data_IF_233903899809
#
_entry.id   IF_233903899809
#
_cell.length_a   1.000
_cell.length_b   1.000
_cell.length_c   1.000
_cell.angle_alpha   90.00
_cell.angle_beta   90.00
_cell.angle_gamma   90.00
#
_symmetry.space_group_name_H-M   'P 1'
#
loop_
_entity.id
_entity.type
_entity.pdbx_description
1 polymer ?
#
# COMPACT_ATOMS: atom_id res chain seq x y z
N UNK A 1 39.18 -22.48 7.42
CA UNK A 1 37.67 -22.62 6.99
C UNK A 1 36.69 -21.89 7.87
N UNK A 2 37.09 -21.68 8.62
CA UNK A 2 36.07 -20.78 9.93
C UNK A 2 35.98 -19.41 10.03
N UNK A 3 36.73 -18.59 8.76
CA UNK A 3 36.12 -17.17 8.41
C UNK A 3 35.18 -17.16 7.29
N UNK A 4 34.99 -17.59 6.19
CA UNK A 4 34.17 -17.83 5.35
C UNK A 4 33.12 -18.07 5.78
N UNK A 5 32.47 -18.82 6.23
CA UNK A 5 31.01 -18.65 6.75
C UNK A 5 30.35 -17.56 7.40
N UNK A 6 30.94 -16.86 8.29
CA UNK A 6 30.46 -15.44 8.97
C UNK A 6 30.13 -14.32 8.31
N UNK A 7 30.95 -14.29 7.16
CA UNK A 7 30.20 -12.82 5.73
C UNK A 7 28.99 -13.54 4.89
N UNK A 8 29.28 -14.60 4.63
CA UNK A 8 27.60 -15.27 4.07
C UNK A 8 26.79 -14.99 4.72
N UNK A 9 26.95 -15.40 6.08
CA UNK A 9 25.45 -15.10 7.34
C UNK A 9 25.56 -13.07 7.32
N UNK A 10 26.16 -12.61 7.09
CA UNK A 10 25.42 -11.04 7.77
C UNK A 10 25.39 -10.56 6.16
N UNK A 11 25.38 -11.02 4.94
CA UNK A 11 24.59 -10.73 3.19
C UNK A 11 23.39 -10.93 3.62
N UNK A 12 23.09 -11.85 4.30
CA UNK A 12 21.75 -12.85 4.11
C UNK A 12 20.57 -11.23 5.12
N UNK A 13 21.06 -10.62 5.65
CA UNK A 13 20.70 -9.79 6.68
C UNK A 13 20.25 -8.40 6.15
N UNK A 14 20.78 -8.30 4.75
CA UNK A 14 21.05 -6.90 4.44
C UNK A 14 19.87 -6.89 3.13
N UNK A 15 19.27 -8.02 3.27
CA UNK A 15 18.36 -8.20 1.93
C UNK A 15 17.08 -8.33 2.65
N UNK A 16 16.16 -8.05 4.16
CA UNK A 16 15.29 -7.86 4.42
C UNK A 16 14.81 -6.56 4.39
N UNK A 17 14.40 -6.20 2.85
CA UNK A 17 13.40 -5.20 2.35
C UNK A 17 12.49 -4.76 3.61
N UNK A 18 13.03 -3.35 4.09
CA UNK A 18 11.32 -3.01 4.59
C UNK A 18 10.22 -3.00 3.62
N UNK A 19 9.61 -3.80 3.96
CA UNK A 19 7.99 -3.93 3.48
C UNK A 19 7.56 -3.10 4.01
N UNK A 20 7.20 -1.44 4.01
CA UNK A 20 6.88 -0.59 4.26
C UNK A 20 5.15 -0.76 3.85
N UNK A 21 4.69 -0.99 5.37
CA UNK A 21 3.08 -1.01 4.86
C UNK A 21 3.04 0.64 5.64
N UNK A 22 2.34 0.76 4.05
CA UNK A 22 2.28 2.18 4.17
C UNK A 22 0.56 2.67 4.70
N UNK A 23 0.56 2.76 6.29
CA UNK A 23 -0.48 2.61 7.21
C UNK A 23 -1.70 3.70 6.38
N UNK A 24 -2.37 3.77 6.26
CA UNK A 24 -3.32 4.49 5.55
C UNK A 24 -4.46 5.06 7.48
N UNK A 25 -3.55 6.55 7.10
CA UNK A 25 -3.92 7.27 8.64
C UNK A 25 -5.48 7.73 8.57
N UNK A 26 -5.88 7.50 9.45
CA UNK A 26 -7.51 8.64 9.26
C UNK A 26 -7.18 9.49 8.81
N UNK A 27 -8.41 10.26 7.87
CA UNK A 27 -7.89 11.54 7.85
C UNK A 27 -9.75 12.83 7.96
N UNK A 28 -9.39 13.78 8.32
CA UNK A 28 -10.80 14.85 8.41
C UNK A 28 -10.76 15.47 6.93
N UNK A 29 -12.40 15.29 6.92
CA UNK A 29 -12.16 16.45 5.24
C UNK A 29 -13.05 17.40 5.94
N UNK A 30 -12.94 18.28 4.95
CA UNK A 30 -14.39 19.63 5.50
C UNK A 30 -15.05 19.92 4.01
N UNK A 31 -16.38 20.24 4.99
CA UNK A 31 -17.49 20.53 3.97
C UNK A 31 -18.20 21.34 4.67
N UNK A 32 -18.14 22.89 3.52
CA UNK A 32 -18.48 23.98 3.83
C UNK A 32 -19.77 24.48 3.07
N UNK A 33 -20.78 25.10 3.60
CA UNK A 33 -21.96 26.03 2.82
C UNK A 33 -21.24 27.11 2.13
N UNK A 34 -21.83 27.18 0.72
CA UNK A 34 -22.64 28.40 -0.17
C UNK A 34 -23.30 29.15 -0.26
N UNK A 35 -23.78 29.69 1.04
CA UNK A 35 -25.43 30.05 0.52
C UNK A 35 -25.87 31.28 0.03
N UNK A 36 -24.72 31.84 -1.09
CA UNK A 36 -25.13 32.81 -2.19
C UNK A 36 -25.79 31.56 -3.21
N UNK A 37 -24.85 30.53 -3.42
CA UNK A 37 -25.53 29.66 -4.37
C UNK A 37 -26.04 28.46 -4.13
N UNK A 38 -26.91 28.16 -2.60
CA UNK A 38 -27.66 27.28 -2.01
C UNK A 38 -26.70 25.98 -2.16
N UNK A 39 -25.15 26.11 -1.97
CA UNK A 39 -24.77 24.33 -1.78
C UNK A 39 -23.76 23.95 -1.27
N UNK A 40 -23.27 22.67 -1.34
CA UNK A 40 -21.90 22.70 -0.31
C UNK A 40 -20.67 22.48 -1.09
N UNK A 41 -19.76 22.84 -0.09
CA UNK A 41 -18.72 23.10 -0.83
C UNK A 41 -17.11 22.35 -0.32
N UNK A 42 -17.13 21.11 -0.80
CA UNK A 42 -17.21 20.32 -2.17
C UNK A 42 -18.64 19.90 -2.09
N UNK A 43 -18.99 19.80 -3.29
CA UNK A 43 -20.40 19.52 -3.63
C UNK A 43 -20.29 17.72 -3.36
N UNK A 44 -19.14 17.40 -3.93
CA UNK A 44 -18.92 15.56 -3.61
C UNK A 44 -17.44 15.36 -3.04
N UNK A 45 -17.18 14.67 -2.58
CA UNK A 45 -15.94 13.83 -2.24
C UNK A 45 -16.02 12.40 -2.24
N UNK A 46 -14.88 11.97 -2.49
CA UNK A 46 -14.12 10.59 -1.99
C UNK A 46 -13.31 10.59 -0.83
N UNK A 47 -13.51 9.80 0.56
CA UNK A 47 -12.38 9.58 1.15
C UNK A 47 -12.55 7.91 1.32
N UNK A 48 -11.50 7.37 2.44
CA UNK A 48 -11.73 6.21 2.84
C UNK A 48 -12.11 5.71 4.35
N UNK A 49 -12.56 4.22 4.46
CA UNK A 49 -13.19 4.14 5.93
C UNK A 49 -12.44 4.18 7.13
N UNK A 50 -12.49 5.01 8.09
CA UNK A 50 -12.17 5.20 9.04
C UNK A 50 -11.41 6.65 8.98
N UNK A 51 -11.81 7.51 7.47
CA UNK A 51 -11.91 9.05 7.60
C UNK A 51 -12.55 9.45 8.27
N UNK A 52 -13.13 11.02 8.51
CA UNK A 52 -14.11 11.91 9.06
C UNK A 52 -14.24 12.85 8.21
N UNK A 53 -15.81 13.22 7.87
CA UNK A 53 -16.23 14.64 7.37
C UNK A 53 -16.69 15.56 8.77
N UNK A 54 -16.15 16.57 8.51
CA UNK A 54 -16.27 17.82 9.20
C UNK A 54 -17.67 18.63 8.62
N UNK A 55 -18.67 18.74 8.50
CA UNK A 55 -19.72 19.95 8.16
C UNK A 55 -19.42 21.39 8.95
N UNK A 56 -18.90 21.98 8.23
CA UNK A 56 -18.62 23.18 9.40
C UNK A 56 -18.97 24.73 8.29
N UNK A 57 -19.70 25.36 9.06
CA UNK A 57 -20.15 27.13 8.49
C UNK A 57 -20.28 27.82 9.65
N UNK A 58 -19.88 29.10 9.89
CA UNK A 58 -20.51 30.30 10.65
C UNK A 58 -21.18 31.46 10.09
N UNK A 59 -21.81 31.90 10.78
CA UNK A 59 -22.30 33.48 9.98
C UNK A 59 -23.46 33.40 9.03
N UNK A 60 -23.80 32.14 8.64
CA UNK A 60 -24.57 32.27 7.61
C UNK A 60 -25.70 32.88 7.27
N UNK A 61 -26.26 33.55 5.99
CA UNK A 61 -26.90 34.30 5.95
C UNK A 61 -28.48 33.74 6.34
N UNK A 62 -28.66 32.27 5.96
CA UNK A 62 -29.71 31.33 5.82
C UNK A 62 -29.46 29.97 6.68
N UNK A 63 -30.39 29.74 7.64
CA UNK A 63 -29.70 28.48 8.40
C UNK A 63 -29.82 26.94 7.12
N UNK A 64 -28.92 26.36 7.64
CA UNK A 64 -28.68 25.09 7.28
C UNK A 64 -28.20 24.09 7.95
N UNK A 65 -28.40 22.69 7.49
CA UNK A 65 -28.02 21.38 8.07
C UNK A 65 -27.41 20.26 7.28
N UNK A 66 -26.63 19.47 7.24
CA UNK A 66 -26.63 18.02 6.97
C UNK A 66 -27.13 16.75 7.21
N UNK A 67 -28.13 16.69 6.04
CA UNK A 67 -29.03 14.87 6.50
C UNK A 67 -28.74 14.40 5.25
N UNK A 68 -28.29 13.02 5.98
CA UNK A 68 -27.94 11.73 5.14
C UNK A 68 -29.36 11.00 4.49
N UNK A 69 -29.49 10.79 3.32
CA UNK A 69 -30.55 10.05 2.79
C UNK A 69 -31.00 9.23 3.65
N UNK A 70 -30.74 7.92 3.97
CA UNK A 70 -30.97 7.08 4.72
C UNK A 70 -30.37 7.23 6.50
N UNK A 71 -30.70 8.70 6.50
CA UNK A 71 -29.90 8.52 8.05
C UNK A 71 -29.09 8.07 8.81
N UNK A 72 -27.78 7.98 8.18
CA UNK A 72 -26.86 7.49 8.30
C UNK A 72 -26.01 8.73 9.17
N UNK A 73 -25.97 9.84 9.04
CA UNK A 73 -25.78 11.00 10.04
C UNK A 73 -26.89 12.21 9.54
N UNK A 74 -26.55 12.72 10.61
CA UNK A 74 -27.63 14.19 10.66
C UNK A 74 -27.07 15.25 11.53
N UNK A 75 -26.93 16.22 11.32
CA UNK A 75 -26.24 17.68 11.53
C UNK A 75 -27.08 18.43 12.66
N UNK A 76 -28.08 17.63 12.89
CA UNK A 76 -29.71 17.99 13.66
C UNK A 76 -30.36 19.12 12.81
N UNK A 77 -30.76 20.46 13.65
CA UNK A 77 -32.00 21.28 13.25
C UNK A 77 -31.04 22.45 12.30
N UNK A 78 -31.42 22.87 11.00
CA UNK A 78 -30.98 23.79 10.39
C UNK A 78 -30.62 25.14 11.01
N UNK A 79 -29.38 25.54 11.56
CA UNK A 79 -28.40 26.30 12.19
C UNK A 79 -27.60 27.15 10.90
N UNK A 80 -27.21 28.52 11.21
CA UNK A 80 -26.28 29.59 10.81
C UNK A 80 -25.15 28.85 11.23
N UNK A 81 -24.79 28.27 12.00
CA UNK A 81 -23.44 28.35 12.90
C UNK A 81 -23.68 26.51 12.93
N UNK A 82 -22.52 25.52 12.13
CA UNK A 82 -22.37 24.37 12.41
C UNK A 82 -21.12 24.12 12.59
N UNK A 83 -20.82 22.78 13.26
CA UNK A 83 -19.27 22.39 13.30
C UNK A 83 -19.74 20.83 14.34
N UNK A 84 -20.08 19.97 12.61
CA UNK A 84 -20.59 18.71 12.91
C UNK A 84 -19.93 17.94 12.06
N UNK A 85 -19.33 16.49 13.33
CA UNK A 85 -17.85 15.70 12.50
C UNK A 85 -19.16 14.25 12.54
N UNK A 86 -18.70 13.75 11.41
CA UNK A 86 -19.12 12.62 11.15
C UNK A 86 -18.06 11.60 11.02
N UNK A 87 -17.75 10.56 11.25
CA UNK A 87 -16.44 9.40 10.84
C UNK A 87 -16.91 7.97 10.29
N UNK A 88 -16.84 7.70 9.31
CA UNK A 88 -17.00 6.23 8.55
C UNK A 88 -16.47 5.44 9.25
N UNK A 89 -16.71 4.60 9.72
CA UNK A 89 -15.75 3.26 11.01
C UNK A 89 -16.15 2.44 9.47
N UNK A 90 -15.31 1.67 9.83
CA UNK A 90 -14.56 0.27 9.03
C UNK A 90 -15.99 -0.79 8.37
N UNK A 91 -15.96 -1.18 7.61
CA UNK A 91 -17.58 -1.91 6.97
C UNK A 91 -18.35 -0.70 6.35
N UNK A 92 -18.26 0.41 6.46
CA UNK A 92 -19.09 1.85 6.06
C UNK A 92 -18.47 2.00 4.55
N UNK A 93 -17.65 0.97 3.15
CA UNK A 93 -17.62 1.40 2.35
C UNK A 93 -18.81 1.57 1.64
N UNK A 94 -18.87 2.67 0.29
CA UNK A 94 -20.53 2.75 0.02
C UNK A 94 -20.21 4.35 -0.73
N UNK A 95 -21.78 4.50 -0.77
CA UNK A 95 -21.95 6.16 -1.34
C UNK A 95 -23.65 6.57 -0.57
N UNK A 96 -23.14 7.33 -0.04
CA UNK A 96 -23.98 8.55 1.07
C UNK A 96 -24.52 9.88 0.22
N UNK A 97 -25.87 9.85 -0.32
CA UNK A 97 -26.56 11.19 -0.35
C UNK A 97 -26.47 11.65 -0.01
N UNK A 98 -26.24 13.08 0.65
CA UNK A 98 -27.27 14.29 1.53
C UNK A 98 -27.72 15.35 1.23
N UNK A 99 -28.27 15.84 1.90
CA UNK A 99 -29.19 17.09 1.46
C UNK A 99 -28.96 18.72 2.88
N UNK A 100 -29.54 19.67 2.04
CA UNK A 100 -30.10 20.19 3.44
C UNK A 100 -31.05 20.34 3.37
N UNK A 101 -31.75 19.86 4.13
CA UNK A 101 -33.86 20.42 4.60
C UNK A 101 -34.07 21.21 4.21
N UNK A 102 -34.00 22.82 4.02
CA UNK A 102 -34.29 24.23 4.17
C UNK A 102 -34.63 24.16 2.55
N UNK A 103 -33.17 23.70 1.66
CA UNK A 103 -32.95 24.11 0.57
C UNK A 103 -32.82 22.79 -0.30
N UNK A 104 -33.20 21.58 0.31
CA UNK A 104 -33.37 20.20 -0.99
C UNK A 104 -34.01 20.35 -2.13
N UNK A 105 -35.35 21.06 -1.85
CA UNK A 105 -35.93 21.58 -3.24
C UNK A 105 -35.57 22.67 -3.96
N UNK A 106 -34.61 23.51 -4.07
CA UNK A 106 -33.74 24.17 -4.87
C UNK A 106 -32.09 23.72 -5.18
N UNK A 107 -32.21 22.07 -4.87
CA UNK A 107 -31.07 21.20 -5.64
C UNK A 107 -30.02 21.61 -4.17
N UNK A 108 -29.90 21.82 -3.06
CA UNK A 108 -28.65 21.82 -2.27
C UNK A 108 -28.41 20.57 -1.53
N UNK A 109 -27.96 19.87 -2.05
CA UNK A 109 -27.64 18.10 -2.15
C UNK A 109 -25.86 18.02 -2.29
N UNK A 110 -25.55 16.83 -1.53
CA UNK A 110 -23.92 16.56 -2.01
C UNK A 110 -23.78 14.96 -1.96
N UNK A 111 -22.30 14.23 -2.43
CA UNK A 111 -22.50 12.71 -2.10
C UNK A 111 -20.82 12.78 -1.34
N UNK A 112 -21.08 11.63 -0.92
CA UNK A 112 -19.66 11.32 -0.16
C UNK A 112 -19.75 9.52 -0.73
N UNK A 113 -18.59 9.63 -1.26
CA UNK A 113 -18.01 8.21 -1.51
C UNK A 113 -16.94 8.01 -0.43
N UNK A 114 -17.72 6.54 0.48
CA UNK A 114 -16.16 5.85 1.14
C UNK A 114 -15.94 4.55 0.81
N UNK A 115 -14.17 4.66 0.36
CA UNK A 115 -13.67 3.68 -0.46
C UNK A 115 -13.42 2.10 0.68
N UNK A 116 -13.71 1.15 0.38
CA UNK A 116 -13.14 0.23 1.10
C UNK A 116 -11.31 -0.11 1.23
N UNK A 117 -11.05 -0.18 2.73
CA UNK A 117 -9.15 0.06 2.57
C UNK A 117 -9.03 -1.56 2.39
N UNK A 118 -9.53 -2.55 2.62
CA UNK A 118 -9.25 -3.88 1.97
C UNK A 118 -8.56 -3.56 0.75
N UNK A 119 -9.75 -3.05 -0.21
CA UNK A 119 -9.58 -3.24 -1.91
C UNK A 119 -8.71 -2.46 -2.12
N UNK A 120 -8.42 -1.30 -1.35
CA UNK A 120 -7.27 -0.64 -1.89
C UNK A 120 -5.89 -1.37 -1.49
N UNK A 121 -5.98 -2.34 -0.32
CA UNK A 121 -4.53 -2.85 0.26
C UNK A 121 -4.41 -4.02 -1.13
N UNK A 122 -5.33 -4.59 -1.33
CA UNK A 122 -5.11 -5.68 -2.08
C UNK A 122 -4.95 -5.50 -3.14
N UNK A 123 -5.04 -4.29 -3.91
CA UNK A 123 -5.18 -3.75 -5.64
C UNK A 123 -3.19 -3.61 -5.30
N UNK A 124 -2.98 -2.64 -4.02
CA UNK A 124 -1.53 -2.37 -4.18
C UNK A 124 -0.39 -3.68 -4.03
N UNK A 125 -0.79 -4.41 -3.21
CA UNK A 125 0.05 -6.05 -3.22
C UNK A 125 -0.12 -6.56 -5.32
N UNK A 126 -1.29 -6.63 -5.52
CA UNK A 126 -1.17 -7.29 -6.25
C UNK A 126 -0.40 -6.43 -7.98
N UNK A 127 -0.45 -5.16 -7.88
CA UNK A 127 0.15 -4.39 -8.76
C UNK A 127 2.13 -4.91 -8.18
N UNK A 128 2.12 -4.64 -7.49
CA UNK A 128 4.19 -5.50 -7.05
C UNK A 128 4.27 -6.72 -7.50
N UNK A 129 3.37 -7.93 -7.88
CA UNK A 129 3.48 -8.73 -8.04
C UNK A 129 3.86 -8.77 -9.32
N UNK A 130 3.84 -8.17 -10.13
CA UNK A 130 3.98 -7.98 -11.43
C UNK A 130 5.21 -8.06 -12.11
N UNK A 131 6.00 -6.45 -10.86
CA UNK A 131 7.31 -6.50 -11.05
C UNK A 131 8.44 -7.62 -10.60
N UNK A 132 7.64 -8.43 -9.79
CA UNK A 132 8.73 -9.74 -9.26
C UNK A 132 8.72 -10.73 -9.72
N UNK A 133 8.34 -11.08 -10.84
CA UNK A 133 8.18 -11.91 -11.16
C UNK A 133 9.63 -11.94 -12.22
N UNK A 134 10.62 -11.52 -11.92
CA UNK A 134 11.74 -10.89 -13.15
C UNK A 134 12.85 -11.82 -11.90
N UNK A 135 12.92 -11.01 -10.14
CA UNK A 135 13.78 -12.02 -9.37
C UNK A 135 13.81 -13.09 -9.10
N UNK A 136 12.49 -14.25 -9.21
CA UNK A 136 12.99 -15.36 -9.01
C UNK A 136 13.64 -16.10 -10.13
N UNK A 137 13.62 -15.65 -11.27
CA UNK A 137 14.28 -16.20 -12.68
C UNK A 137 15.65 -15.59 -12.39
N UNK A 138 16.05 -14.86 -11.54
CA UNK A 138 17.66 -13.86 -11.31
C UNK A 138 18.21 -15.03 -9.99
N UNK A 139 17.39 -15.23 -9.53
CA UNK A 139 17.58 -16.85 -8.09
C UNK A 139 17.99 -18.16 -9.12
N UNK A 140 17.52 -18.42 -9.66
CA UNK A 140 17.53 -19.39 -10.26
C UNK A 140 18.89 -19.69 -11.52
N UNK A 141 19.61 -18.16 -12.05
CA UNK A 141 20.33 -18.11 -12.71
C UNK A 141 21.69 -17.89 -11.94
N UNK A 142 21.60 -17.59 -10.70
CA UNK A 142 22.79 -17.59 -9.67
C UNK A 142 22.93 -19.13 -9.23
N UNK A 143 21.94 -19.53 -8.96
CA UNK A 143 21.94 -20.87 -8.63
C UNK A 143 22.65 -22.22 -9.79
N UNK A 144 22.19 -21.58 -10.79
CA UNK A 144 22.90 -22.49 -12.31
C UNK A 144 25.00 -21.99 -11.91
N UNK A 145 24.90 -20.87 -12.04
CA UNK A 145 26.44 -19.95 -11.97
C UNK A 145 27.09 -21.06 -10.67
N UNK A 146 26.77 -21.03 -9.30
CA UNK A 146 27.14 -21.86 -8.33
C UNK A 146 27.11 -23.52 -8.46
N UNK A 147 26.36 -23.78 -9.22
CA UNK A 147 26.68 -24.87 -10.03
C UNK A 147 27.66 -25.43 -10.73
N UNK A 148 27.77 -24.19 -11.94
CA UNK A 148 28.83 -24.67 -12.71
C UNK A 148 30.25 -24.51 -12.20
N UNK A 149 30.63 -23.42 -11.52
CA UNK A 149 31.61 -22.89 -10.43
C UNK A 149 31.78 -24.29 -9.90
N UNK A 150 31.00 -25.25 -9.43
CA UNK A 150 31.24 -26.13 -8.56
C UNK A 150 31.88 -27.09 -9.50
N UNK A 151 31.47 -27.51 -10.40
CA UNK A 151 31.39 -28.88 -11.08
C UNK A 151 32.77 -28.46 -12.16
N UNK A 152 32.58 -27.27 -12.70
CA UNK A 152 33.86 -27.02 -13.20
C UNK A 152 35.79 -26.85 -11.93
N UNK A 153 35.23 -26.46 -10.90
CA UNK A 153 36.33 -26.50 -9.48
C UNK A 153 36.46 -28.17 -9.51
N UNK A 154 35.09 -28.75 -9.41
CA UNK A 154 35.85 -30.78 -9.13
C UNK A 154 36.27 -31.44 -10.23
N UNK A 155 36.22 -31.10 -11.48
CA UNK A 155 36.69 -30.88 -12.68
C UNK A 155 37.99 -30.73 -12.84
N UNK A 156 38.63 -29.58 -12.75
CA UNK A 156 39.79 -29.13 -12.30
C UNK A 156 40.67 -29.66 -11.35
N UNK A 157 40.30 -30.01 -10.12
CA UNK A 157 40.98 -31.03 -9.18
C UNK A 157 41.25 -32.22 -9.79
N UNK A 158 40.21 -32.77 -10.49
CA UNK A 158 40.40 -34.14 -10.67
C UNK A 158 41.37 -34.33 -11.80
N UNK A 159 41.54 -33.46 -12.43
CA UNK A 159 42.83 -32.73 -13.46
C UNK A 159 44.18 -32.92 -12.84
N UNK A 160 44.52 -32.34 -12.04
CA UNK A 160 45.41 -32.02 -11.36
C UNK A 160 46.30 -33.35 -10.62
N UNK A 161 45.07 -33.72 -10.03
CA UNK A 161 45.06 -35.32 -9.74
C UNK A 161 45.85 -36.08 -10.47
N UNK A 162 45.43 -36.39 -11.58
CA UNK A 162 45.85 -37.17 -12.26
C UNK A 162 47.40 -36.52 -13.04
N UNK A 163 47.57 -35.70 -13.51
CA UNK A 163 48.98 -34.92 -13.85
C UNK A 163 49.78 -35.25 -12.59
N UNK A 164 49.82 -35.11 -11.41
CA UNK A 164 50.55 -35.82 -9.91
C UNK A 164 51.05 -36.63 -9.96
N UNK A 165 49.57 -37.63 -10.24
CA UNK A 165 50.06 -39.47 -10.68
C UNK A 165 51.27 -39.41 -11.39
N UNK A 166 51.04 -38.90 -12.93
CA UNK A 166 51.44 -39.14 -13.89
C UNK A 166 53.33 -39.08 -13.65
N UNK A 167 53.53 -37.69 -13.46
CA UNK A 167 54.94 -37.29 -13.12
C UNK A 167 55.71 -38.12 -11.58
N UNK A 168 55.15 -38.36 -10.88
CA UNK A 168 55.15 -39.26 -9.86
C UNK A 168 55.73 -40.42 -10.69
N UNK A 169 55.06 -41.52 -11.57
CA UNK A 169 55.35 -42.51 -12.46
C UNK A 169 56.74 -42.31 -13.18
N UNK A 170 56.67 -41.17 -14.13
CA UNK A 170 57.75 -40.82 -14.63
C UNK A 170 59.23 -40.48 -14.05
N UNK A 171 58.96 -40.41 -13.12
CA UNK A 171 60.33 -40.09 -11.57
C UNK A 171 60.60 -41.76 -11.08
N UNK A 172 59.91 -42.64 -11.06
CA UNK A 172 60.09 -43.69 -10.95
C UNK A 172 60.18 -44.53 -11.68
N UNK A 173 60.54 -44.48 -12.85
CA UNK A 173 61.19 -45.51 -14.28
C UNK A 173 62.87 -45.05 -14.56
N UNK A 174 62.93 -43.83 -13.96
CA UNK A 174 64.48 -43.33 -14.39
C UNK A 174 65.19 -43.54 -13.36
N UNK A 175 64.61 -44.08 -11.97
CA UNK A 175 66.11 -44.77 -10.87
C UNK A 175 66.24 -45.89 -11.30
#
# INVERSE_FOLDING_TARGET
MKRAVFVLSAMFLALSGNIGLEQVEPQQHTIIVDSNNLRFNPESITINEGDSVNFLWSGELLPHNSVEENGVFDSGDAERDVDYTYTFDFDQAGTYDFFCEPHQSVGMKGLITVLDVNELIETSLNENDDENSNWSNLWYLLLLLVLIVIVVRTKISGLESILENDIVIEAELID
#
